data_IF_341808771448
#
_entry.id   IF_341808771448
#
_cell.length_a   1.000
_cell.length_b   1.000
_cell.length_c   1.000
_cell.angle_alpha   90.00
_cell.angle_beta   90.00
_cell.angle_gamma   90.00
#
_symmetry.space_group_name_H-M   'P 1'
#
loop_
_entity.id
_entity.type
_entity.pdbx_description
1 polymer ?
#
# COMPACT_ATOMS: atom_id res chain seq x y z
N UNK A 1 4.85 11.63 25.69
CA UNK A 1 5.22 11.01 24.91
C UNK A 1 4.48 9.75 24.27
N UNK A 2 3.64 9.51 25.15
CA UNK A 2 2.14 8.64 24.56
C UNK A 2 1.62 9.63 23.23
N UNK A 3 1.43 10.49 23.36
CA UNK A 3 0.56 11.23 22.29
C UNK A 3 1.05 11.34 20.76
N UNK A 4 2.23 11.47 20.52
CA UNK A 4 3.18 11.33 19.30
C UNK A 4 2.91 9.83 18.68
N UNK A 5 3.07 9.05 19.80
CA UNK A 5 3.67 7.40 18.89
C UNK A 5 1.77 7.25 19.03
N UNK A 6 1.30 7.76 18.88
CA UNK A 6 -0.05 6.91 18.82
C UNK A 6 -0.72 7.67 17.59
N UNK A 7 -0.53 9.34 17.47
CA UNK A 7 -0.96 10.09 16.50
C UNK A 7 -0.07 9.32 15.09
N UNK A 8 1.54 8.86 15.14
CA UNK A 8 2.43 8.08 14.39
C UNK A 8 1.47 7.42 13.94
N UNK A 9 1.47 5.89 14.77
CA UNK A 9 0.98 4.56 14.75
C UNK A 9 -0.57 4.93 13.71
N UNK A 10 -1.64 5.70 14.24
CA UNK A 10 -2.52 5.93 13.63
C UNK A 10 -2.82 6.41 12.47
N UNK A 11 -2.30 7.21 12.14
CA UNK A 11 -1.94 8.49 10.58
C UNK A 11 -1.43 6.98 9.97
N UNK A 12 0.14 6.87 10.25
CA UNK A 12 0.86 5.86 9.52
C UNK A 12 -0.62 4.51 8.98
N UNK A 13 -1.12 3.84 9.93
CA UNK A 13 -2.03 3.00 9.59
C UNK A 13 -3.05 3.44 8.63
N UNK A 14 -3.75 4.80 8.84
CA UNK A 14 -4.57 4.83 7.77
C UNK A 14 -4.23 5.41 6.41
N UNK A 15 -2.80 5.45 6.25
CA UNK A 15 -2.39 6.16 5.34
C UNK A 15 -2.34 4.40 4.73
N UNK A 16 -1.70 3.68 4.94
CA UNK A 16 -1.36 2.50 4.71
C UNK A 16 -2.62 1.63 4.11
N UNK A 17 -3.74 2.04 4.96
CA UNK A 17 -5.61 1.42 4.24
C UNK A 17 -5.69 2.72 3.27
N UNK A 18 -5.75 3.57 3.01
CA UNK A 18 -5.53 4.42 2.02
C UNK A 18 -5.19 3.81 0.80
N UNK A 19 -3.57 3.85 0.58
CA UNK A 19 -3.16 3.08 -0.10
C UNK A 19 -3.61 1.57 -0.41
N UNK A 20 -4.13 0.95 0.12
CA UNK A 20 -4.27 -0.31 -0.58
C UNK A 20 -5.96 -0.41 -0.87
N UNK A 21 -6.47 0.53 -0.39
CA UNK A 21 -7.91 0.87 -1.13
C UNK A 21 -7.17 1.33 -2.39
N UNK A 22 -6.61 2.36 -3.01
CA UNK A 22 -6.31 3.04 -3.85
C UNK A 22 -5.63 1.29 -5.01
N UNK A 23 -4.80 0.81 -4.39
CA UNK A 23 -4.56 -0.79 -5.13
C UNK A 23 -5.69 -1.19 -5.91
N UNK A 24 -6.36 -1.34 -5.18
CA UNK A 24 -7.98 -2.26 -4.82
C UNK A 24 -8.78 -2.14 -5.95
N UNK A 25 -9.05 -0.61 -6.08
CA UNK A 25 -9.81 0.14 -6.92
C UNK A 25 -9.05 0.51 -8.53
N UNK A 26 -7.63 0.33 -8.06
CA UNK A 26 -6.98 0.46 -8.97
C UNK A 26 -7.10 -0.53 -10.42
N UNK A 27 -6.43 -2.28 -9.54
CA UNK A 27 -6.29 -2.95 -10.16
C UNK A 27 -8.08 -3.73 -10.78
N UNK A 28 -9.10 -3.19 -9.61
CA UNK A 28 -10.18 -3.81 -9.84
C UNK A 28 -11.37 -3.34 -10.56
N UNK A 29 -10.78 -1.63 -10.87
CA UNK A 29 -11.63 -1.06 -12.07
C UNK A 29 -10.97 -0.02 -13.03
N UNK A 30 -10.22 1.07 -12.13
CA UNK A 30 -9.82 2.02 -12.91
C UNK A 30 -9.10 1.29 -14.47
N UNK A 31 -7.56 -0.03 -14.21
CA UNK A 31 -7.04 -0.78 -15.06
C UNK A 31 -7.67 -1.02 -16.19
N UNK A 32 -8.72 -2.34 -15.38
CA UNK A 32 -9.56 -2.56 -16.86
C UNK A 32 -10.12 -1.89 -17.52
N UNK A 33 -11.08 -0.93 -16.80
CA UNK A 33 -11.43 0.19 -17.94
C UNK A 33 -10.57 1.04 -18.97
N UNK A 34 -9.44 1.05 -18.15
CA UNK A 34 -8.57 1.54 -19.53
C UNK A 34 -7.62 0.92 -20.13
N UNK A 35 -7.64 -0.24 -20.16
CA UNK A 35 -7.05 -1.23 -20.59
C UNK A 35 -8.01 -1.51 -21.48
N UNK A 36 -9.49 -1.65 -21.94
CA UNK A 36 -10.62 -1.74 -22.59
C UNK A 36 -11.35 -0.79 -23.11
N UNK A 37 -10.64 0.39 -23.56
CA UNK A 37 -11.66 1.82 -23.34
C UNK A 37 -12.78 1.33 -24.55
N UNK A 38 -14.07 2.19 -23.83
CA UNK A 38 -15.67 1.98 -24.45
C UNK A 38 -16.18 1.29 -23.87
N UNK A 39 -15.67 -0.05 -23.08
CA UNK A 39 -16.49 -0.91 -22.45
C UNK A 39 -16.64 -0.96 -20.99
N UNK A 40 -17.91 -1.29 -20.18
CA UNK A 40 -18.45 -0.57 -19.14
C UNK A 40 -17.34 -2.14 -17.85
N UNK A 41 -17.62 -2.05 -17.06
CA UNK A 41 -17.32 -3.12 -16.25
C UNK A 41 -17.64 -4.61 -15.94
N UNK A 42 -19.07 -3.96 -16.33
CA UNK A 42 -19.60 -5.58 -16.03
C UNK A 42 -20.20 -6.35 -17.67
N UNK A 43 -19.62 -5.45 -18.87
CA UNK A 43 -19.05 -5.98 -20.25
C UNK A 43 -17.95 -6.80 -20.16
N UNK A 44 -16.67 -6.28 -19.68
CA UNK A 44 -15.74 -6.55 -19.38
C UNK A 44 -15.66 -8.26 -18.35
N UNK A 45 -16.42 -8.48 -17.62
CA UNK A 45 -16.60 -9.38 -16.59
C UNK A 45 -17.41 -10.65 -17.39
N UNK A 46 -18.33 -10.09 -17.85
CA UNK A 46 -19.05 -10.87 -18.83
C UNK A 46 -18.62 -11.33 -19.85
N UNK A 47 -17.93 -10.76 -20.51
CA UNK A 47 -16.99 -11.47 -21.41
C UNK A 47 -15.83 -12.25 -21.05
N UNK A 48 -15.19 -12.41 -19.33
CA UNK A 48 -14.40 -12.46 -18.90
C UNK A 48 -15.13 -14.23 -18.64
N UNK A 49 -16.42 -13.96 -18.42
CA UNK A 49 -16.81 -15.15 -17.45
C UNK A 49 -17.37 -16.09 -18.68
N UNK A 50 -17.39 -15.33 -20.30
CA UNK A 50 -18.25 -16.17 -21.28
C UNK A 50 -16.49 -16.67 -21.52
N UNK A 51 -15.42 -16.14 -21.56
CA UNK A 51 -14.70 -17.17 -22.02
C UNK A 51 -13.91 -18.06 -20.94
N UNK A 52 -14.36 -18.45 -19.88
CA UNK A 52 -14.18 -19.19 -19.15
C UNK A 52 -12.99 -18.76 -17.80
N UNK A 53 -12.86 -17.61 -17.72
CA UNK A 53 -12.08 -16.53 -16.64
C UNK A 53 -13.05 -16.56 -15.39
N UNK A 54 -11.64 -16.47 -14.02
CA UNK A 54 -12.95 -16.59 -12.68
C UNK A 54 -13.12 -15.14 -12.28
N UNK A 55 -13.60 -14.35 -12.52
CA UNK A 55 -13.54 -12.90 -12.41
C UNK A 55 -13.73 -12.58 -10.79
N UNK A 56 -14.30 -13.96 -10.02
CA UNK A 56 -14.62 -13.70 -8.28
C UNK A 56 -13.34 -14.27 -8.03
N UNK A 57 -12.87 -15.25 -8.28
CA UNK A 57 -11.11 -15.25 -7.69
C UNK A 57 -10.65 -14.67 -7.53
N UNK A 58 -10.41 -14.00 -8.84
CA UNK A 58 -9.14 -12.68 -9.28
C UNK A 58 -9.81 -11.81 -8.58
N UNK A 59 -11.01 -11.23 -8.00
CA UNK A 59 -11.29 -10.65 -7.51
C UNK A 59 -11.23 -10.44 -6.13
N UNK A 60 -11.46 -12.16 -5.52
CA UNK A 60 -10.96 -12.35 -4.23
C UNK A 60 -9.58 -12.07 -3.79
N UNK A 61 -8.66 -12.80 -4.59
CA UNK A 61 -6.97 -12.65 -4.48
C UNK A 61 -6.62 -11.22 -4.74
N UNK A 62 -7.40 -9.91 -5.37
CA UNK A 62 -6.84 -8.72 -5.14
C UNK A 62 -7.49 -8.23 -3.76
N UNK A 63 -8.20 -8.55 -2.82
CA UNK A 63 -8.81 -7.72 -1.67
C UNK A 63 -8.25 -8.40 -0.86
N UNK A 64 -7.65 -10.10 -0.63
CA UNK A 64 -7.04 -10.71 0.47
C UNK A 64 -5.42 -9.52 0.05
N UNK A 65 -4.76 -9.69 -1.08
CA UNK A 65 -3.49 -8.86 -1.25
C UNK A 65 -3.50 -7.55 -0.34
N UNK A 66 -4.72 -6.55 -1.04
CA UNK A 66 -5.20 -5.59 -0.03
C UNK A 66 -5.16 -5.81 1.41
N UNK A 67 -6.01 -6.57 2.10
CA UNK A 67 -6.02 -6.47 3.05
C UNK A 67 -5.17 -6.80 4.32
N UNK A 68 -3.93 -8.24 3.32
CA UNK A 68 -2.64 -8.56 4.34
C UNK A 68 -1.92 -7.06 4.49
N UNK A 69 -2.03 -6.04 3.94
CA UNK A 69 -0.95 -4.85 3.81
C UNK A 69 -1.46 -3.87 5.59
N UNK A 70 -2.94 -4.02 5.20
CA UNK A 70 -3.75 -3.32 5.80
C UNK A 70 -3.16 -4.13 7.82
N UNK A 71 -4.12 -5.29 7.45
CA UNK A 71 -3.61 -6.09 9.03
C UNK A 71 -1.97 -6.11 9.69
N UNK A 72 -1.32 -6.28 8.78
CA UNK A 72 0.25 -6.12 8.83
C UNK A 72 0.32 -4.53 9.77
N UNK A 73 -0.08 -3.82 8.57
CA UNK A 73 0.20 -2.39 8.90
C UNK A 73 -0.46 -2.53 10.77
N UNK A 74 -1.62 -2.55 10.75
CA UNK A 74 -2.40 -2.25 11.85
C UNK A 74 -1.58 -3.31 13.21
N UNK A 75 -1.29 -4.54 12.72
CA UNK A 75 -0.70 -5.36 13.66
C UNK A 75 0.89 -5.08 14.46
N UNK A 76 1.68 -4.18 13.32
CA UNK A 76 3.19 -3.71 13.63
C UNK A 76 2.59 -2.51 14.54
N UNK A 77 1.70 -1.84 14.12
CA UNK A 77 1.43 -0.33 14.68
C UNK A 77 0.71 -0.80 16.05
N UNK A 78 0.19 -1.68 16.58
CA UNK A 78 -0.43 -2.01 18.24
C UNK A 78 0.76 -2.69 18.69
N UNK A 79 1.82 -3.61 18.11
CA UNK A 79 2.81 -3.98 18.67
C UNK A 79 3.94 -3.23 19.07
N UNK A 80 4.00 -2.44 18.20
CA UNK A 80 4.95 -0.99 18.56
C UNK A 80 4.81 0.23 19.44
N UNK A 81 3.47 0.03 19.35
CA UNK A 81 2.85 1.01 20.57
C UNK A 81 2.66 -0.29 21.87
N UNK A 82 2.52 -1.26 21.98
CA UNK A 82 2.72 -1.98 23.57
C UNK A 82 4.15 -2.17 23.99
N UNK A 83 4.69 -2.01 23.08
CA UNK A 83 6.60 -2.20 23.22
C UNK A 83 7.24 -1.12 22.99
N UNK A 84 6.35 0.28 22.98
CA UNK A 84 6.57 1.34 23.65
C UNK A 84 8.06 1.87 22.92
N UNK A 85 7.87 1.34 21.66
CA UNK A 85 9.41 2.13 20.74
C UNK A 85 8.63 3.33 20.28
N UNK A 86 10.22 4.15 19.71
CA UNK A 86 9.86 5.53 19.84
C UNK A 86 9.11 5.61 18.53
N UNK A 87 8.98 6.71 18.05
CA UNK A 87 7.46 7.01 17.09
C UNK A 87 8.43 7.17 16.07
N UNK A 88 9.33 7.63 15.36
CA UNK A 88 10.41 7.04 14.28
C UNK A 88 10.68 6.35 13.76
N UNK A 89 10.90 4.98 14.73
CA UNK A 89 10.69 3.52 14.69
C UNK A 89 9.31 3.21 13.68
N UNK A 90 8.20 3.34 14.54
CA UNK A 90 7.05 3.22 14.27
C UNK A 90 6.59 3.68 12.66
N UNK A 91 6.72 4.97 12.38
CA UNK A 91 6.96 5.63 11.24
C UNK A 91 7.88 4.69 10.20
N UNK A 92 8.82 4.43 10.26
CA UNK A 92 10.05 3.85 9.55
C UNK A 92 9.24 2.43 8.98
N UNK A 93 8.65 1.57 10.58
CA UNK A 93 7.96 0.54 9.87
C UNK A 93 6.58 0.50 9.13
N UNK A 94 5.93 1.58 9.49
CA UNK A 94 4.88 1.70 8.21
C UNK A 94 4.76 2.22 6.85
N UNK A 95 6.15 2.76 7.18
CA UNK A 95 6.67 3.30 5.58
C UNK A 95 7.35 2.42 4.63
N UNK A 96 7.84 1.07 5.25
CA UNK A 96 8.31 0.16 4.68
C UNK A 96 7.35 -0.99 4.27
N UNK A 97 6.10 -1.15 5.12
CA UNK A 97 4.91 -1.76 4.55
C UNK A 97 4.19 -0.85 3.17
N UNK A 98 4.14 0.45 2.91
CA UNK A 98 4.23 1.01 2.13
C UNK A 98 4.74 0.75 0.54
N UNK A 99 6.47 0.18 1.26
CA UNK A 99 7.58 -0.01 0.70
C UNK A 99 6.57 -1.31 -0.12
N UNK A 100 6.69 -2.37 0.52
CA UNK A 100 6.02 -3.77 -0.20
C UNK A 100 4.36 -3.93 -0.51
N UNK A 101 4.12 -2.55 -1.05
CA UNK A 101 2.80 -2.13 -1.38
C UNK A 101 3.02 -2.35 -3.20
N UNK A 102 4.30 -1.75 -3.92
CA UNK A 102 4.88 -2.17 -5.19
C UNK A 102 4.52 -3.61 -5.87
N UNK A 103 5.49 -4.65 -5.15
CA UNK A 103 5.27 -5.85 -5.29
C UNK A 103 3.92 -6.65 -5.05
N UNK A 104 3.17 -5.87 -3.97
CA UNK A 104 1.65 -5.78 -3.98
C UNK A 104 0.64 -6.31 -4.90
N UNK A 105 1.59 -4.77 -5.43
CA UNK A 105 0.23 -4.05 -6.49
C UNK A 105 0.51 -4.41 -7.94
N UNK A 106 1.90 -5.28 -8.37
CA UNK A 106 2.11 -6.12 -9.29
C UNK A 106 1.84 -7.00 -9.36
N UNK A 107 1.51 -8.05 -8.21
CA UNK A 107 0.28 -9.29 -7.71
C UNK A 107 -0.92 -9.29 -7.87
N UNK A 108 -1.19 -7.86 -7.15
CA UNK A 108 -2.99 -7.72 -7.80
C UNK A 108 -3.41 -7.36 -9.30
N UNK A 109 -2.25 -6.65 -9.98
CA UNK A 109 -2.39 -6.27 -11.53
C UNK A 109 -2.37 -7.71 -12.21
N UNK A 110 -1.39 -8.56 -11.78
CA UNK A 110 -1.69 -9.51 -12.74
C UNK A 110 -2.70 -10.84 -12.62
N UNK A 111 -3.44 -10.41 -11.32
CA UNK A 111 -4.09 -11.69 -11.27
C UNK A 111 -5.32 -11.43 -12.38
N UNK A 112 -5.88 -10.09 -12.67
CA UNK A 112 -7.02 -9.79 -13.07
C UNK A 112 -6.79 -9.17 -14.65
N UNK A 113 -5.37 -8.45 -14.40
CA UNK A 113 -5.08 -8.07 -15.73
C UNK A 113 -4.45 -8.80 -16.54
N UNK A 114 -3.68 -10.38 -16.28
CA UNK A 114 -3.42 -11.31 -17.70
C UNK A 114 -5.07 -11.84 -18.36
N UNK A 115 -6.17 -12.02 -17.63
CA UNK A 115 -6.91 -12.42 -17.73
C UNK A 115 -7.70 -11.27 -18.80
N UNK A 116 -7.63 -10.41 -18.60
CA UNK A 116 -8.11 -8.93 -19.33
C UNK A 116 -7.36 -8.57 -20.58
N UNK A 117 -5.96 -9.12 -20.64
CA UNK A 117 -5.08 -9.18 -21.94
C UNK A 117 -5.18 -10.31 -22.59
N UNK A 118 -5.67 -11.37 -22.11
CA UNK A 118 -5.59 -13.01 -22.69
C UNK A 118 -6.78 -12.68 -23.82
N UNK A 119 -7.83 -12.00 -22.86
CA UNK A 119 -9.24 -11.90 -23.56
C UNK A 119 -9.55 -10.97 -24.31
N UNK A 120 -8.98 -9.60 -24.50
CA UNK A 120 -8.88 -8.73 -25.43
C UNK A 120 -7.81 -8.81 -26.03
N UNK A 121 -6.68 -9.17 -26.41
CA UNK A 121 -5.34 -9.02 -26.78
C UNK A 121 -4.45 -7.75 -26.71
N UNK A 122 -5.21 -7.04 -25.39
CA UNK A 122 -4.25 -5.76 -25.30
C UNK A 122 -3.37 -6.02 -24.73
N UNK A 123 -2.37 -5.38 -24.03
CA UNK A 123 -0.85 -5.57 -22.99
C UNK A 123 -1.36 -5.88 -21.69
N UNK A 124 -0.36 -6.58 -21.37
CA UNK A 124 -0.81 -7.16 -19.74
C UNK A 124 0.22 -6.14 -18.95
N UNK A 125 0.46 -5.30 -18.97
CA UNK A 125 1.07 -3.18 -18.09
C UNK A 125 -0.40 -2.91 -17.41
N UNK A 126 0.42 -1.85 -16.75
CA UNK A 126 -0.74 -1.01 -16.27
C UNK A 126 -0.94 0.33 -17.35
N UNK A 127 -2.09 0.09 -17.26
CA UNK A 127 -3.25 1.09 -17.92
C UNK A 127 -3.15 2.82 -17.64
N UNK A 128 -3.04 3.03 -16.17
CA UNK A 128 -3.20 3.88 -15.84
C UNK A 128 -2.30 4.79 -15.16
N UNK A 129 -2.54 6.00 -15.07
CA UNK A 129 -1.25 6.83 -13.56
C UNK A 129 -1.42 6.51 -12.36
N UNK A 130 -2.33 5.89 -12.22
CA UNK A 130 -2.39 5.56 -10.67
C UNK A 130 -1.74 4.54 -10.42
N UNK A 131 -1.20 3.36 -11.40
CA UNK A 131 -0.34 2.66 -11.08
C UNK A 131 0.89 3.23 -10.42
N UNK A 132 1.21 4.56 -11.77
CA UNK A 132 2.08 5.25 -11.21
C UNK A 132 2.35 5.86 -9.71
N UNK A 133 1.35 6.43 -9.70
CA UNK A 133 0.73 6.70 -8.04
C UNK A 133 1.33 6.03 -6.94
N UNK A 134 1.06 5.22 -7.25
CA UNK A 134 1.48 3.47 -6.56
C UNK A 134 3.09 3.26 -5.92
N UNK A 135 3.31 3.50 -7.27
CA UNK A 135 4.72 3.41 -6.92
C UNK A 135 5.78 4.47 -6.92
N UNK A 136 5.26 5.66 -7.19
CA UNK A 136 6.42 6.62 -6.62
C UNK A 136 6.05 6.41 -5.39
N UNK A 137 4.77 6.63 -4.84
CA UNK A 137 4.54 6.12 -3.36
C UNK A 137 5.49 5.55 -2.69
N UNK A 138 5.34 4.27 -3.16
CA UNK A 138 6.34 3.50 -2.71
C UNK A 138 7.84 3.68 -2.52
N UNK A 139 8.11 4.40 -3.79
CA UNK A 139 9.45 4.62 -4.14
C UNK A 139 10.08 5.94 -2.83
N UNK A 140 8.93 6.79 -2.98
CA UNK A 140 8.86 7.75 -1.64
C UNK A 140 8.85 7.42 0.20
N UNK A 141 8.22 6.44 -0.25
CA UNK A 141 8.52 5.82 1.18
C UNK A 141 9.94 5.09 1.61
N UNK A 142 10.68 4.62 0.17
CA UNK A 142 11.76 3.81 0.45
C UNK A 142 12.70 4.90 1.06
N UNK A 143 12.76 5.93 0.20
CA UNK A 143 13.94 6.71 0.49
C UNK A 143 13.39 7.83 2.03
N UNK A 144 12.41 7.88 2.79
CA UNK A 144 11.74 8.41 3.82
C UNK A 144 12.09 7.98 4.45
N UNK A 145 12.31 6.42 4.78
CA UNK A 145 13.08 5.18 6.24
C UNK A 145 14.30 5.64 6.67
N UNK A 146 15.23 5.87 5.69
CA UNK A 146 16.48 6.49 6.97
C UNK A 146 16.47 8.14 6.83
N UNK A 147 15.56 8.83 6.15
CA UNK A 147 15.34 10.26 6.64
C UNK A 147 15.03 10.16 8.02
N UNK A 148 13.70 9.48 8.04
CA UNK A 148 13.12 9.39 9.46
C UNK A 148 13.78 8.75 10.64
N UNK A 149 14.48 8.17 10.05
CA UNK A 149 15.99 6.77 11.06
C UNK A 149 16.61 7.83 11.74
N UNK A 150 17.83 8.46 10.74
CA UNK A 150 18.35 10.05 10.64
C UNK A 150 17.75 10.96 11.61
N UNK A 151 16.69 11.82 11.11
CA UNK A 151 16.14 13.18 11.71
C UNK A 151 15.62 12.69 13.30
N UNK A 152 15.20 11.16 13.51
CA UNK A 152 14.26 11.08 14.20
C UNK A 152 15.53 10.27 15.10
N UNK A 153 16.49 9.67 15.18
CA UNK A 153 17.77 9.56 16.20
C UNK A 153 18.27 10.86 16.50
N UNK A 154 18.73 11.80 15.44
CA UNK A 154 19.13 12.99 16.15
C UNK A 154 18.25 14.10 17.15
N UNK A 155 17.17 13.86 16.72
CA UNK A 155 16.03 14.85 17.85
C UNK A 155 15.84 14.33 18.95
N UNK A 156 15.84 12.68 19.13
CA UNK A 156 16.00 11.78 20.64
C UNK A 156 16.81 12.24 21.31
N UNK A 157 18.55 11.90 20.74
CA UNK A 157 19.88 12.06 21.34
C UNK A 157 19.55 13.59 22.11
N UNK A 158 19.14 14.55 20.84
CA UNK A 158 19.52 15.91 21.13
C UNK A 158 18.51 16.47 22.35
N UNK A 159 17.45 15.52 22.98
CA UNK A 159 16.22 16.10 23.54
C UNK A 159 16.75 15.12 25.31
N UNK A 160 17.55 14.11 24.88
CA UNK A 160 18.45 13.63 26.05
C UNK A 160 18.95 14.24 26.51
N UNK A 161 19.97 14.90 26.00
CA UNK A 161 21.25 16.10 26.60
C UNK A 161 20.72 16.95 27.38
N UNK A 162 19.52 17.81 26.77
CA UNK A 162 19.03 18.42 27.38
C UNK A 162 18.27 18.58 28.66
N UNK A 163 17.88 17.20 28.68
CA UNK A 163 17.24 16.78 30.15
C UNK A 163 18.58 16.70 31.59
N UNK A 164 19.57 16.01 30.63
CA UNK A 164 20.85 15.58 31.71
C UNK A 164 21.13 16.93 32.28
N UNK A 165 21.44 18.01 31.22
CA UNK A 165 21.98 19.40 31.86
C UNK A 165 20.84 20.17 32.77
N UNK A 166 19.60 19.53 32.74
CA UNK A 166 18.55 20.52 33.86
C UNK A 166 18.59 19.49 34.81
N UNK A 167 19.27 18.39 35.15
CA UNK A 167 19.11 17.54 36.23
C UNK A 167 20.02 18.02 37.09
#
# INVERSE_FOLDING_TARGET
>A
MGRTRIVVGVVGTLVVAAYAALLAVNALVLDPLAAVPGQSLAQIHAELTRQGFSVRGDTVAVVVVALIGVLLAAVLSVLLLVTRAPAHVIAAVLLAVVVMGTPASYVAAIAIGMDVADAFGVGGGDHTIWAGVLYVTSLVALVGIPVVLVVGQAAHVRRTALRTHAA
#
